data_IF_503140486260
#
_entry.id   IF_503140486260
#
_cell.length_a   1.000
_cell.length_b   1.000
_cell.length_c   1.000
_cell.angle_alpha   90.00
_cell.angle_beta   90.00
_cell.angle_gamma   90.00
#
_symmetry.space_group_name_H-M   'P 1'
#
loop_
_entity.id
_entity.type
_entity.pdbx_description
1 polymer ?
#
# COMPACT_ATOMS: atom_id res chain seq x y z
N UNK A 1 27.69 43.17 -59.00
CA UNK A 1 27.27 44.44 -59.46
C UNK A 1 26.11 43.68 -60.28
N UNK A 2 24.69 44.34 -59.44
CA UNK A 2 23.48 44.12 -60.62
C UNK A 2 23.27 43.38 -61.38
N UNK A 3 22.09 42.85 -62.21
CA UNK A 3 20.68 42.43 -61.62
C UNK A 3 19.69 41.68 -61.94
N UNK A 4 18.51 40.81 -61.60
CA UNK A 4 17.09 41.05 -62.62
C UNK A 4 17.33 40.12 -63.68
N UNK A 5 16.18 39.48 -64.39
CA UNK A 5 14.70 39.22 -63.82
C UNK A 5 14.10 38.08 -64.95
N UNK A 6 13.47 37.44 -63.71
CA UNK A 6 12.64 36.04 -64.98
C UNK A 6 11.98 36.98 -65.88
N UNK A 7 11.09 36.08 -66.66
CA UNK A 7 10.42 34.98 -66.90
C UNK A 7 9.85 34.37 -68.14
N UNK A 8 9.93 32.86 -68.52
CA UNK A 8 9.56 32.32 -69.39
C UNK A 8 8.14 31.82 -69.69
N UNK A 9 7.48 32.46 -70.90
CA UNK A 9 5.97 31.65 -71.11
C UNK A 9 6.07 31.28 -72.45
N UNK A 10 6.14 30.08 -72.63
CA UNK A 10 4.21 29.30 -73.10
C UNK A 10 4.39 29.44 -74.80
N UNK A 11 4.18 28.50 -75.50
CA UNK A 11 3.83 27.22 -75.87
C UNK A 11 3.82 26.45 -77.34
N UNK A 12 3.05 25.45 -77.47
CA UNK A 12 2.79 24.80 -78.80
C UNK A 12 3.35 23.69 -79.21
N UNK A 13 3.11 22.60 -79.69
CA UNK A 13 1.83 21.72 -79.44
C UNK A 13 2.01 20.28 -79.70
N UNK A 14 1.25 19.25 -79.34
CA UNK A 14 0.74 18.41 -80.75
C UNK A 14 -0.30 17.16 -79.43
N UNK A 15 -1.07 16.93 -80.18
CA UNK A 15 -2.16 15.64 -80.08
C UNK A 15 -2.27 14.62 -79.22
N UNK A 16 -3.63 14.99 -78.73
CA UNK A 16 -5.11 14.14 -78.83
C UNK A 16 -5.27 12.94 -79.20
N UNK A 17 -5.38 12.21 -78.03
CA UNK A 17 -6.56 11.14 -78.46
C UNK A 17 -7.44 11.00 -76.85
N UNK A 18 -8.60 10.63 -77.06
CA UNK A 18 -9.62 10.64 -76.55
C UNK A 18 -10.37 9.38 -76.14
N UNK A 19 -10.56 8.43 -74.75
CA UNK A 19 -12.01 8.53 -74.43
C UNK A 19 -11.90 9.08 -73.01
N UNK A 20 -13.20 9.36 -72.89
CA UNK A 20 -14.24 8.73 -71.84
C UNK A 20 -13.95 8.83 -70.20
N UNK A 21 -14.90 9.75 -69.47
CA UNK A 21 -14.88 10.00 -67.76
C UNK A 21 -15.73 9.08 -67.15
N UNK A 22 -15.21 8.38 -66.25
CA UNK A 22 -15.58 8.22 -65.16
C UNK A 22 -15.23 8.20 -63.76
N UNK A 23 -15.63 9.82 -63.42
CA UNK A 23 -15.16 10.30 -62.09
C UNK A 23 -15.44 8.90 -60.79
N UNK A 24 -14.42 8.42 -60.13
CA UNK A 24 -14.56 7.88 -58.78
C UNK A 24 -13.69 8.25 -57.60
N UNK A 25 -14.37 9.29 -56.90
CA UNK A 25 -13.80 9.91 -55.74
C UNK A 25 -13.07 9.05 -55.10
N UNK A 26 -12.18 8.41 -55.02
CA UNK A 26 -11.54 7.59 -53.89
C UNK A 26 -10.81 8.52 -52.31
N UNK A 27 -12.26 8.77 -51.84
CA UNK A 27 -11.78 9.43 -50.13
C UNK A 27 -10.90 8.26 -49.70
N UNK A 28 -9.39 8.40 -49.30
CA UNK A 28 -8.88 7.30 -48.91
C UNK A 28 -9.09 7.73 -47.17
N UNK A 29 -10.06 6.95 -47.12
CA UNK A 29 -10.55 6.46 -45.41
C UNK A 29 -9.50 5.87 -45.16
N UNK A 30 -7.58 6.28 -44.59
CA UNK A 30 -7.11 5.48 -43.58
C UNK A 30 -7.89 4.96 -42.13
N UNK A 31 -8.91 3.87 -42.33
CA UNK A 31 -8.62 3.31 -40.66
C UNK A 31 -7.74 2.96 -39.95
N UNK A 32 -6.80 4.09 -39.57
CA UNK A 32 -6.22 3.50 -38.34
C UNK A 32 -7.28 2.43 -37.34
N UNK A 33 -7.53 1.49 -37.72
CA UNK A 33 -7.73 0.84 -37.04
C UNK A 33 -6.75 0.30 -35.52
N UNK A 34 -6.38 1.21 -34.45
CA UNK A 34 -5.48 0.98 -33.28
C UNK A 34 -6.50 -0.40 -32.77
N UNK A 35 -5.63 -1.52 -33.14
CA UNK A 35 -6.21 -2.76 -31.83
C UNK A 35 -5.79 -2.84 -31.30
N UNK A 36 -6.52 -1.92 -29.84
CA UNK A 36 -6.52 -2.11 -28.88
C UNK A 36 -6.60 -3.16 -28.38
N UNK A 37 -5.46 -4.26 -28.10
CA UNK A 37 -5.27 -5.44 -28.05
C UNK A 37 -6.14 -5.02 -26.28
N UNK A 38 -6.94 -5.32 -25.83
CA UNK A 38 -7.32 -5.57 -24.11
C UNK A 38 -6.27 -6.78 -23.91
N UNK A 39 -5.73 -6.27 -23.34
CA UNK A 39 -4.58 -7.24 -22.59
C UNK A 39 -5.35 -8.49 -21.60
N UNK A 40 -5.48 -9.33 -22.13
CA UNK A 40 -6.20 -10.10 -21.13
C UNK A 40 -5.95 -10.13 -19.61
N UNK A 41 -6.66 -9.34 -19.01
CA UNK A 41 -6.66 -9.22 -17.60
C UNK A 41 -6.04 -10.75 -16.99
N UNK A 42 -4.81 -10.36 -16.35
CA UNK A 42 -4.43 -11.87 -15.99
C UNK A 42 -5.18 -12.76 -15.54
N UNK A 43 -5.09 -13.96 -16.06
CA UNK A 43 -6.19 -15.34 -14.70
C UNK A 43 -5.99 -14.89 -13.28
N UNK A 44 -6.86 -14.43 -12.41
CA UNK A 44 -6.93 -14.72 -11.06
C UNK A 44 -5.73 -15.32 -10.53
N UNK A 45 -5.90 -16.90 -10.78
CA UNK A 45 -5.08 -17.96 -10.65
C UNK A 45 -3.67 -17.68 -10.64
N UNK A 46 -3.23 -16.89 -11.71
CA UNK A 46 -1.83 -16.57 -11.90
C UNK A 46 -1.65 -15.18 -11.07
N UNK A 47 -2.04 -14.40 -11.19
CA UNK A 47 -1.81 -13.23 -10.08
C UNK A 47 -1.33 -13.56 -9.21
N UNK A 48 -2.91 -14.32 -8.04
CA UNK A 48 -2.57 -14.91 -7.10
C UNK A 48 -1.13 -15.71 -6.63
N UNK A 49 -1.28 -16.49 -7.62
CA UNK A 49 -0.14 -18.09 -7.20
C UNK A 49 1.01 -16.99 -7.44
N UNK A 50 1.67 -15.83 -8.63
CA UNK A 50 2.98 -15.54 -8.74
C UNK A 50 2.96 -14.18 -7.24
N UNK A 51 1.82 -14.02 -7.05
CA UNK A 51 1.95 -12.21 -5.42
C UNK A 51 2.11 -13.78 -4.08
N UNK A 52 1.96 -14.85 -4.22
CA UNK A 52 1.84 -16.00 -3.18
C UNK A 52 3.18 -16.71 -3.27
N UNK A 53 3.91 -16.52 -4.45
CA UNK A 53 5.08 -17.01 -4.11
C UNK A 53 6.22 -16.03 -3.63
N UNK A 54 5.44 -14.95 -2.99
CA UNK A 54 6.63 -13.89 -1.95
C UNK A 54 6.25 -14.45 -0.84
N UNK A 55 5.45 -15.21 -0.16
CA UNK A 55 5.60 -16.06 1.05
C UNK A 55 6.65 -16.68 1.09
N UNK A 56 7.16 -16.60 2.70
CA UNK A 56 7.83 -17.26 3.62
C UNK A 56 8.51 -19.34 3.07
N UNK A 57 7.17 -19.70 2.91
CA UNK A 57 6.75 -21.01 2.55
C UNK A 57 8.33 -22.11 2.24
N UNK A 58 9.20 -21.65 0.99
CA UNK A 58 10.26 -21.69 0.16
C UNK A 58 11.56 -21.76 0.87
N UNK A 59 11.69 -20.24 1.51
CA UNK A 59 13.12 -20.11 1.93
C UNK A 59 13.11 -20.08 3.60
N UNK A 60 14.04 -21.27 3.83
CA UNK A 60 14.39 -21.11 4.82
C UNK A 60 15.06 -20.26 6.04
N UNK A 61 15.65 -19.43 5.62
CA UNK A 61 16.09 -18.24 6.16
C UNK A 61 15.17 -17.21 6.49
N UNK A 62 14.01 -16.87 5.66
CA UNK A 62 12.90 -16.13 5.25
C UNK A 62 12.12 -17.18 7.02
N UNK A 63 11.45 -17.60 6.56
CA UNK A 63 10.96 -19.13 8.01
C UNK A 63 11.56 -18.73 9.33
N UNK A 64 13.06 -18.97 9.42
CA UNK A 64 13.50 -18.21 10.81
C UNK A 64 13.49 -17.03 10.90
N UNK A 65 13.85 -16.11 10.22
CA UNK A 65 13.63 -15.15 10.72
C UNK A 65 11.98 -14.37 11.57
N UNK A 66 10.96 -14.87 10.32
CA UNK A 66 9.59 -14.87 10.99
C UNK A 66 9.22 -15.48 12.06
N UNK A 67 10.04 -16.72 12.36
CA UNK A 67 10.08 -17.21 13.73
C UNK A 67 10.87 -16.26 15.09
N UNK A 68 11.56 -16.08 14.40
CA UNK A 68 12.26 -14.58 15.94
C UNK A 68 11.42 -13.57 15.94
N UNK A 69 10.55 -12.65 15.04
CA UNK A 69 10.11 -11.88 14.73
C UNK A 69 8.66 -12.50 15.65
N UNK A 70 7.70 -13.58 15.68
CA UNK A 70 7.05 -14.03 16.22
C UNK A 70 7.46 -14.15 17.79
N UNK A 71 8.42 -14.52 17.92
CA UNK A 71 8.52 -15.24 19.64
C UNK A 71 8.84 -13.81 20.61
N UNK A 72 9.09 -12.57 19.36
CA UNK A 72 9.08 -11.59 20.03
C UNK A 72 8.22 -10.63 20.23
N UNK A 73 7.15 -11.03 19.47
CA UNK A 73 6.07 -10.39 19.74
C UNK A 73 5.04 -11.62 21.22
N UNK A 74 5.28 -12.49 20.80
CA UNK A 74 5.16 -12.87 21.67
C UNK A 74 5.22 -12.87 23.00
N UNK A 75 6.04 -12.71 23.66
CA UNK A 75 6.90 -12.40 24.70
C UNK A 75 6.62 -11.15 25.27
N UNK A 76 6.34 -9.57 24.12
CA UNK A 76 5.35 -8.58 24.39
C UNK A 76 4.12 -8.51 24.97
N UNK A 77 4.05 -9.42 24.37
CA UNK A 77 2.08 -9.64 24.56
C UNK A 77 1.54 -10.30 25.61
N UNK A 78 2.85 -11.05 26.05
CA UNK A 78 2.86 -12.15 27.57
C UNK A 78 3.04 -11.06 28.37
N UNK A 79 4.07 -10.30 28.11
CA UNK A 79 4.54 -9.19 29.16
C UNK A 79 4.92 -9.79 30.55
N UNK A 80 4.28 -9.66 31.72
CA UNK A 80 5.02 -10.36 33.01
C UNK A 80 4.07 -11.87 32.91
N UNK A 81 2.97 -11.60 32.56
CA UNK A 81 2.42 -13.10 32.49
C UNK A 81 3.23 -14.49 32.67
N UNK A 82 2.67 -15.65 33.08
CA UNK A 82 3.85 -16.53 32.83
C UNK A 82 3.02 -17.80 31.91
N UNK A 83 2.14 -17.20 31.23
CA UNK A 83 1.66 -17.61 29.80
C UNK A 83 1.04 -16.84 29.02
N UNK A 84 0.78 -16.77 27.37
CA UNK A 84 0.05 -15.60 26.71
C UNK A 84 -1.64 -16.22 26.85
N UNK A 85 -2.72 -15.48 27.09
CA UNK A 85 -3.77 -16.17 26.97
C UNK A 85 -4.49 -15.00 26.31
N UNK A 86 -5.89 -15.43 25.72
CA UNK A 86 -6.76 -13.94 25.44
C UNK A 86 -6.60 -12.95 25.71
N UNK A 87 -6.92 -12.61 27.33
CA UNK A 87 -6.41 -11.62 28.04
C UNK A 87 -5.86 -10.69 27.86
N UNK A 88 -4.11 -11.48 28.17
CA UNK A 88 -3.44 -10.36 28.04
C UNK A 88 -3.34 -9.93 26.49
N UNK A 89 -4.16 -10.19 25.18
CA UNK A 89 -4.05 -9.41 24.28
C UNK A 89 -4.51 -8.36 24.22
N UNK A 90 -5.97 -8.53 24.90
CA UNK A 90 -6.55 -7.09 24.92
C UNK A 90 -6.34 -6.02 25.39
N UNK A 91 -5.78 -6.12 26.77
CA UNK A 91 -4.66 -4.96 27.12
C UNK A 91 -3.48 -4.68 26.91
N UNK A 92 -2.87 -5.91 25.93
CA UNK A 92 -1.53 -5.69 25.37
C UNK A 92 -1.11 -4.47 24.58
N UNK A 93 -0.06 -3.71 25.07
CA UNK A 93 0.60 -2.75 24.84
C UNK A 93 1.57 -2.01 24.04
N UNK A 94 2.56 -1.07 23.82
CA UNK A 94 3.52 -0.96 23.88
C UNK A 94 3.75 -0.32 25.20
N UNK A 95 5.02 -1.00 25.65
CA UNK A 95 5.80 -0.57 27.26
C UNK A 95 6.25 0.77 27.40
N UNK A 96 6.26 1.27 28.36
CA UNK A 96 7.09 2.57 28.45
C UNK A 96 8.46 3.04 27.97
N UNK A 97 9.16 1.67 28.19
CA UNK A 97 10.31 1.34 27.29
C UNK A 97 10.35 1.26 25.55
N UNK A 98 9.34 0.77 25.00
CA UNK A 98 9.01 0.90 23.31
C UNK A 98 8.65 2.35 22.83
N UNK A 99 7.79 2.73 23.70
CA UNK A 99 7.06 4.02 23.18
C UNK A 99 7.14 5.80 24.41
N UNK A 100 7.80 6.35 24.23
CA UNK A 100 8.03 7.46 24.49
C UNK A 100 6.51 8.59 24.34
N UNK A 101 5.64 7.99 25.20
CA UNK A 101 3.94 8.70 25.11
C UNK A 101 4.33 9.96 26.23
N UNK A 102 5.26 10.22 27.12
CA UNK A 102 5.31 11.33 27.74
C UNK A 102 6.40 12.21 26.69
N UNK A 103 7.07 12.07 26.34
CA UNK A 103 7.56 13.38 25.24
C UNK A 103 6.65 13.60 24.46
N UNK A 104 5.53 12.62 23.91
CA UNK A 104 4.53 13.25 22.67
C UNK A 104 3.92 13.75 23.16
N UNK A 105 2.96 13.54 24.86
CA UNK A 105 2.38 14.46 25.28
C UNK A 105 3.01 15.95 25.55
N UNK A 106 4.07 16.17 26.12
CA UNK A 106 4.44 16.75 25.97
C UNK A 106 4.93 17.87 25.16
N UNK A 107 4.74 17.83 23.79
CA UNK A 107 4.89 18.45 22.76
C UNK A 107 3.77 19.03 22.33
N UNK A 108 2.47 18.58 22.99
CA UNK A 108 1.25 19.47 23.23
C UNK A 108 0.37 19.48 21.60
N UNK A 109 1.14 18.53 20.77
CA UNK A 109 0.36 18.25 19.40
C UNK A 109 -0.74 17.79 19.31
N UNK A 110 -1.66 18.35 18.67
CA UNK A 110 -3.10 17.72 18.71
C UNK A 110 -2.97 17.17 17.28
N UNK A 111 -3.54 15.67 16.91
CA UNK A 111 -3.77 14.90 15.73
C UNK A 111 -5.46 15.73 15.20
N UNK A 112 -5.91 15.96 15.71
CA UNK A 112 -7.15 16.69 14.71
C UNK A 112 -7.94 15.12 14.14
N UNK A 113 -8.34 14.16 15.60
CA UNK A 113 -8.40 13.30 15.37
C UNK A 113 -9.83 13.01 14.81
N UNK A 114 -11.03 13.84 15.13
CA UNK A 114 -11.95 13.92 15.11
C UNK A 114 -12.25 14.55 13.28
N UNK A 115 -11.65 15.23 13.14
CA UNK A 115 -11.58 16.36 11.75
C UNK A 115 -10.87 15.16 10.74
N UNK A 116 -9.54 14.46 11.07
CA UNK A 116 -9.53 13.42 10.39
C UNK A 116 -10.36 12.39 10.15
N UNK A 117 -10.96 12.10 10.91
CA UNK A 117 -12.21 10.59 11.15
C UNK A 117 -12.93 11.40 9.78
N UNK A 118 -13.55 12.46 9.98
CA UNK A 118 -14.69 13.01 9.09
C UNK A 118 -14.06 12.98 7.68
N UNK A 119 -13.46 13.54 7.49
CA UNK A 119 -12.72 13.18 5.92
C UNK A 119 -12.09 12.32 5.41
N UNK A 120 -11.97 11.30 6.37
CA UNK A 120 -11.78 9.93 5.86
C UNK A 120 -13.10 9.07 5.62
N UNK A 121 -14.45 9.71 6.24
CA UNK A 121 -15.69 9.27 6.03
C UNK A 121 -15.86 9.81 4.69
N UNK A 122 -15.89 11.27 4.41
CA UNK A 122 -16.19 12.21 2.61
C UNK A 122 -14.79 11.12 1.80
N UNK A 123 -13.84 11.15 2.08
CA UNK A 123 -12.95 10.39 1.33
C UNK A 123 -13.71 8.79 0.50
N UNK A 124 -14.01 8.15 1.73
CA UNK A 124 -15.00 6.64 1.12
C UNK A 124 -15.78 6.43 0.88
N UNK A 125 -16.44 7.76 0.93
CA UNK A 125 -18.09 8.36 0.33
C UNK A 125 -18.54 7.08 -0.40
N UNK A 126 -17.75 6.73 -1.62
CA UNK A 126 -18.03 5.85 -2.91
C UNK A 126 -18.61 4.47 -2.49
N UNK A 127 -18.02 3.97 -1.09
CA UNK A 127 -18.32 2.86 -0.91
C UNK A 127 -19.90 2.60 -1.13
N UNK A 128 -20.68 3.03 -0.57
CA UNK A 128 -22.22 3.71 -0.68
C UNK A 128 -22.83 3.35 -1.71
N UNK A 129 -22.12 3.80 -3.19
CA UNK A 129 -22.38 3.73 -4.24
C UNK A 129 -22.27 2.42 -5.01
N UNK A 130 -21.01 1.88 -4.74
CA UNK A 130 -20.69 0.41 -5.23
C UNK A 130 -21.49 -0.33 -6.15
N UNK A 131 -21.43 -0.69 -7.24
CA UNK A 131 -22.19 -1.72 -7.86
C UNK A 131 -22.51 -3.03 -7.79
N UNK A 132 -23.39 -3.71 -7.95
CA UNK A 132 -23.75 -4.88 -6.83
C UNK A 132 -22.61 -5.90 -7.85
N UNK A 133 -22.15 -5.49 -9.09
CA UNK A 133 -21.35 -7.19 -9.53
C UNK A 133 -20.20 -6.89 -8.70
N UNK A 134 -19.22 -5.11 -8.08
CA UNK A 134 -18.46 -5.05 -7.56
C UNK A 134 -18.43 -6.07 -6.14
N UNK A 135 -19.60 -5.62 -5.33
CA UNK A 135 -20.06 -5.87 -4.21
C UNK A 135 -20.02 -7.22 -4.41
N UNK A 136 -20.36 -8.22 -5.28
CA UNK A 136 -20.65 -9.70 -5.32
C UNK A 136 -19.34 -10.17 -5.73
N UNK A 137 -18.15 -9.56 -6.32
CA UNK A 137 -17.18 -10.10 -6.74
C UNK A 137 -15.91 -10.03 -5.23
N UNK A 138 -16.28 -8.59 -4.70
CA UNK A 138 -15.54 -8.25 -2.92
C UNK A 138 -15.94 -9.31 -2.37
N UNK A 139 -17.09 -9.85 -2.27
CA UNK A 139 -17.12 -11.25 -1.49
C UNK A 139 -16.38 -12.60 -2.13
N UNK A 140 -16.56 -12.52 -3.43
CA UNK A 140 -16.16 -13.89 -3.57
C UNK A 140 -14.66 -13.90 -4.29
N UNK A 141 -13.69 -12.92 -3.71
CA UNK A 141 -12.58 -12.63 -3.88
C UNK A 141 -11.90 -13.14 -2.27
N UNK A 142 -12.35 -12.46 -1.57
CA UNK A 142 -12.36 -12.70 0.32
C UNK A 142 -12.50 -14.22 0.36
N UNK A 143 -13.30 -14.68 0.15
CA UNK A 143 -13.99 -16.40 0.05
C UNK A 143 -12.57 -16.99 -0.86
N UNK A 144 -12.24 -16.80 -1.89
CA UNK A 144 -11.14 -17.03 -2.61
C UNK A 144 -9.48 -17.19 -2.23
N UNK A 145 -9.39 -15.78 -1.60
CA UNK A 145 -8.07 -16.19 -0.79
C UNK A 145 -8.50 -16.64 0.38
N UNK A 146 -9.15 -16.79 1.25
CA UNK A 146 -9.27 -16.94 2.19
C UNK A 146 -9.12 -19.09 2.29
N UNK A 147 -10.04 -19.01 1.31
CA UNK A 147 -10.19 -20.54 1.18
C UNK A 147 -8.36 -21.41 0.64
N UNK A 148 -7.79 -20.70 -0.13
CA UNK A 148 -6.42 -21.02 -0.65
C UNK A 148 -5.41 -20.45 -0.14
N UNK A 149 -5.67 -20.12 0.93
CA UNK A 149 -4.39 -19.74 1.76
C UNK A 149 -3.60 -20.71 2.30
N UNK A 150 -2.33 -21.14 1.97
CA UNK A 150 -1.16 -21.72 2.55
C UNK A 150 -1.22 -21.38 4.02
N UNK A 151 -0.77 -22.17 5.21
CA UNK A 151 -0.27 -23.06 6.04
C UNK A 151 0.54 -21.74 6.81
N UNK A 152 1.44 -21.16 5.80
CA UNK A 152 2.71 -20.07 6.37
C UNK A 152 1.60 -18.81 6.33
N UNK A 153 0.95 -18.64 4.99
CA UNK A 153 0.03 -16.99 5.25
C UNK A 153 -0.52 -16.97 6.13
N UNK A 154 -1.57 -17.98 6.85
CA UNK A 154 -2.16 -17.94 7.90
C UNK A 154 -1.75 -17.71 9.00
N UNK A 155 -0.67 -18.27 9.06
CA UNK A 155 0.15 -18.07 10.44
C UNK A 155 0.58 -16.34 10.28
N UNK A 156 1.30 -16.25 9.24
CA UNK A 156 1.77 -14.95 9.14
C UNK A 156 0.56 -14.10 9.16
N UNK A 157 -0.33 -13.91 8.86
CA UNK A 157 -1.37 -13.61 9.07
C UNK A 157 -2.33 -13.14 10.35
N UNK A 158 -1.65 -14.37 11.22
CA UNK A 158 -2.17 -14.16 12.69
C UNK A 158 -1.41 -13.72 13.49
N UNK A 159 0.07 -13.79 13.30
CA UNK A 159 1.01 -12.53 13.74
C UNK A 159 0.93 -11.22 13.59
N UNK A 160 0.34 -11.01 12.24
CA UNK A 160 -0.08 -9.65 12.17
C UNK A 160 -0.98 -8.88 12.80
N UNK A 161 -2.23 -9.94 12.88
CA UNK A 161 -3.78 -9.59 13.70
C UNK A 161 -3.24 -9.28 14.93
N UNK A 162 -2.86 -10.24 16.04
CA UNK A 162 -2.50 -9.83 17.29
C UNK A 162 -1.56 -9.17 17.54
N UNK A 163 -0.41 -8.99 16.43
CA UNK A 163 0.61 -8.35 16.39
C UNK A 163 0.15 -6.36 16.48
N UNK A 164 -1.44 -6.08 16.31
CA UNK A 164 -1.72 -4.93 15.76
C UNK A 164 -0.98 -3.46 16.67
N UNK A 165 -0.92 -3.49 17.71
CA UNK A 165 -0.42 -2.61 18.71
C UNK A 165 1.00 -2.57 18.73
N UNK A 166 2.11 -2.52 17.95
CA UNK A 166 3.06 -3.21 18.28
C UNK A 166 4.12 -3.06 16.63
N UNK A 167 5.15 -2.94 16.54
CA UNK A 167 5.84 -2.48 15.51
C UNK A 167 6.70 -3.84 14.98
N UNK A 168 7.30 -5.14 16.03
CA UNK A 168 7.36 -5.94 15.22
C UNK A 168 7.37 -6.35 14.02
N UNK A 169 6.01 -6.18 13.52
CA UNK A 169 6.18 -6.94 12.36
C UNK A 169 6.31 -6.27 10.89
N UNK A 170 6.90 -5.07 10.87
CA UNK A 170 8.12 -4.08 9.84
C UNK A 170 9.31 -4.67 9.76
N UNK A 171 9.60 -5.65 10.57
CA UNK A 171 11.28 -6.38 10.47
C UNK A 171 11.45 -6.76 8.85
N UNK A 172 10.63 -7.90 8.83
CA UNK A 172 10.78 -8.43 7.84
C UNK A 172 10.90 -7.89 6.11
N UNK A 173 10.38 -6.50 6.20
CA UNK A 173 10.61 -5.63 5.18
C UNK A 173 12.11 -5.11 5.50
N UNK A 174 12.12 -5.07 6.42
CA UNK A 174 13.95 -4.40 6.42
C UNK A 174 15.23 -4.95 6.10
N UNK A 175 14.83 -6.38 5.48
CA UNK A 175 16.15 -7.43 4.81
C UNK A 175 16.70 -7.82 6.24
N UNK A 176 17.47 -9.10 6.63
CA UNK A 176 17.92 -9.69 7.49
C UNK A 176 19.13 -8.84 8.41
N UNK A 177 19.60 -7.76 8.16
CA UNK A 177 20.70 -7.49 9.07
C UNK A 177 19.70 -6.37 9.61
N UNK A 178 19.07 -5.26 8.73
CA UNK A 178 18.37 -3.97 9.24
C UNK A 178 17.34 -4.34 10.25
N UNK A 179 16.70 -5.67 9.67
CA UNK A 179 15.73 -5.58 10.38
C UNK A 179 15.82 -6.66 12.37
N UNK A 180 16.89 -7.21 12.05
CA UNK A 180 17.39 -7.49 13.19
C UNK A 180 18.37 -6.41 14.23
N UNK A 181 18.87 -5.45 13.81
CA UNK A 181 18.88 -3.92 14.05
C UNK A 181 17.56 -3.84 14.85
N UNK A 182 16.41 -3.63 14.02
CA UNK A 182 15.55 -2.57 14.65
C UNK A 182 14.63 -3.85 15.41
N UNK A 183 14.57 -4.38 15.71
CA UNK A 183 14.20 -5.43 16.70
C UNK A 183 15.07 -5.30 18.02
N UNK A 184 16.23 -5.55 17.84
CA UNK A 184 16.71 -5.29 19.37
C UNK A 184 16.71 -3.63 19.83
N UNK A 185 17.08 -2.82 18.68
CA UNK A 185 16.55 -1.23 18.90
C UNK A 185 15.15 -1.12 19.67
N UNK A 186 14.16 -1.65 19.21
CA UNK A 186 12.72 -1.64 19.20
C UNK A 186 12.91 -2.12 21.18
N UNK A 187 13.38 -3.19 21.72
CA UNK A 187 13.33 -4.26 23.06
C UNK A 187 14.18 -3.16 23.83
N UNK A 188 15.11 -2.69 23.19
CA UNK A 188 15.83 -1.79 24.50
C UNK A 188 15.00 -0.42 24.52
N UNK A 189 13.82 0.03 23.66
CA UNK A 189 13.52 1.22 23.57
C UNK A 189 14.10 2.66 23.28
N UNK A 190 15.20 1.74 21.97
CA UNK A 190 16.58 3.09 21.64
C UNK A 190 15.65 4.06 20.46
N UNK A 191 14.06 3.38 20.10
CA UNK A 191 13.76 4.04 19.09
C UNK A 191 12.19 4.70 19.39
N UNK A 192 11.93 4.60 20.86
CA UNK A 192 10.85 4.92 21.62
C UNK A 192 10.04 6.33 21.12
N UNK A 193 10.47 7.29 20.75
CA UNK A 193 9.76 8.56 20.11
C UNK A 193 9.26 8.34 18.26
N UNK A 194 9.74 7.41 18.06
CA UNK A 194 9.09 7.29 16.72
C UNK A 194 8.20 6.08 16.60
N UNK A 195 8.30 5.16 17.87
CA UNK A 195 7.37 4.37 18.23
C UNK A 195 6.01 4.92 18.40
N UNK A 196 6.17 6.23 19.52
CA UNK A 196 5.12 6.62 19.76
C UNK A 196 4.60 7.34 19.16
N UNK A 197 5.40 8.17 18.10
CA UNK A 197 5.16 9.31 17.08
C UNK A 197 4.03 8.02 16.35
N UNK A 198 4.69 7.32 15.45
CA UNK A 198 4.23 6.00 14.70
C UNK A 198 2.36 6.05 15.31
N UNK A 199 2.24 5.01 16.38
CA UNK A 199 1.09 4.65 16.46
C UNK A 199 0.08 6.00 16.85
N UNK A 200 0.57 7.25 17.41
CA UNK A 200 -0.46 8.33 17.81
C UNK A 200 -0.65 8.75 16.40
N UNK A 201 -0.19 8.42 15.19
CA UNK A 201 -0.79 8.72 13.89
C UNK A 201 -1.75 8.01 13.18
N UNK A 202 -2.02 7.07 13.64
CA UNK A 202 -3.21 6.55 13.23
C UNK A 202 -4.69 7.18 13.81
N UNK A 203 -5.32 7.21 12.52
CA UNK A 203 -6.40 8.18 12.64
C UNK A 203 -7.35 6.79 12.31
N UNK A 204 -8.35 6.49 14.34
CA UNK A 204 -8.74 5.67 13.97
C UNK A 204 -9.91 5.56 12.93
N UNK A 205 -10.74 4.10 12.58
CA UNK A 205 -11.41 3.68 11.61
C UNK A 205 -12.61 3.62 12.09
N UNK A 206 -12.94 3.90 13.43
CA UNK A 206 -14.39 3.26 14.13
C UNK A 206 -15.67 4.24 14.00
N UNK A 207 -15.39 5.94 13.50
CA UNK A 207 -16.49 6.40 13.20
C UNK A 207 -17.14 6.20 11.68
N UNK A 208 -16.22 5.71 11.07
CA UNK A 208 -16.08 5.19 9.68
C UNK A 208 -16.81 4.03 9.40
N UNK A 209 -16.46 3.21 10.34
CA UNK A 209 -17.00 1.71 10.47
C UNK A 209 -18.89 1.94 11.43
N UNK A 210 -19.02 3.06 12.00
CA UNK A 210 -20.09 3.35 12.54
C UNK A 210 -21.26 4.06 11.40
N UNK A 211 -20.70 5.02 10.40
CA UNK A 211 -21.10 5.41 8.94
C UNK A 211 -21.69 4.27 8.27
N UNK A 212 -20.63 3.92 7.62
CA UNK A 212 -20.73 2.83 6.00
C UNK A 212 -21.92 1.18 7.09
N UNK A 213 -21.41 0.95 8.28
CA UNK A 213 -22.43 -0.14 8.75
C UNK A 213 -22.41 -1.47 7.89
N UNK A 214 -21.39 -1.59 7.77
CA UNK A 214 -20.87 -2.80 6.89
C UNK A 214 -20.78 -4.11 7.36
N UNK A 215 -21.31 -5.44 7.06
CA UNK A 215 -20.67 -6.49 7.82
C UNK A 215 -19.91 -6.91 7.52
N UNK A 216 -19.09 -7.70 8.07
CA UNK A 216 -17.62 -8.46 7.91
C UNK A 216 -18.40 -10.19 7.13
N UNK A 217 -17.28 -10.09 6.64
CA UNK A 217 -17.65 -11.77 5.39
C UNK A 217 -18.45 -12.93 6.02
N UNK A 218 -17.42 -13.46 7.46
CA UNK A 218 -17.97 -14.63 8.12
C UNK A 218 -19.20 -14.02 8.56
N UNK A 219 -19.76 -13.18 8.28
CA UNK A 219 -21.21 -12.78 8.65
C UNK A 219 -22.62 -12.41 7.61
N UNK A 220 -22.06 -12.89 6.58
CA UNK A 220 -22.85 -12.76 5.53
C UNK A 220 -23.68 -14.14 5.11
N UNK A 221 -24.81 -14.05 5.52
CA UNK A 221 -25.63 -15.70 5.30
C UNK A 221 -24.94 -16.37 4.07
N UNK A 222 -24.74 -17.44 3.85
CA UNK A 222 -23.88 -18.67 2.73
C UNK A 222 -22.76 -18.46 2.25
N UNK A 223 -21.96 -17.58 2.95
CA UNK A 223 -20.64 -17.73 2.86
C UNK A 223 -19.79 -18.42 2.93
N UNK A 224 -18.61 -18.49 2.58
CA UNK A 224 -17.96 -19.92 2.42
C UNK A 224 -16.52 -19.31 3.24
N UNK A 225 -16.52 -18.47 3.87
CA UNK A 225 -15.32 -18.11 4.94
C UNK A 225 -14.60 -19.87 5.61
N UNK A 226 -13.58 -19.69 5.64
CA UNK A 226 -13.04 -20.72 6.58
C UNK A 226 -12.39 -19.93 7.75
N UNK A 227 -13.04 -19.98 9.02
CA UNK A 227 -12.55 -19.25 10.39
C UNK A 227 -10.97 -20.05 10.48
N UNK A 228 -10.13 -19.03 10.64
CA UNK A 228 -8.83 -19.48 11.11
C UNK A 228 -8.45 -19.59 12.15
N UNK A 229 -8.35 -20.76 12.82
CA UNK A 229 -7.58 -20.92 14.05
C UNK A 229 -6.30 -20.65 14.18
N UNK A 230 -6.17 -19.99 15.78
CA UNK A 230 -5.29 -19.47 15.70
C UNK A 230 -4.12 -20.36 16.94
N UNK A 231 -3.40 -20.94 15.69
CA UNK A 231 -2.07 -21.85 16.19
C UNK A 231 -0.69 -21.20 16.17
N UNK A 232 -0.99 -19.89 16.06
CA UNK A 232 0.43 -19.08 15.89
C UNK A 232 0.90 -18.37 16.80
N UNK A 233 0.12 -17.51 17.55
CA UNK A 233 0.18 -16.17 18.77
C UNK A 233 -0.25 -16.91 20.10
N UNK A 234 -1.54 -17.61 19.89
CA UNK A 234 -2.05 -18.11 21.82
C UNK A 234 -1.95 -19.10 21.82
N UNK A 235 -2.53 -19.78 20.37
CA UNK A 235 -1.90 -21.10 20.23
C UNK A 235 -3.22 -22.72 20.77
N UNK A 236 -4.82 -21.48 21.26
CA UNK A 236 -5.47 -21.73 21.88
C UNK A 236 -6.71 -22.64 20.83
N UNK A 237 -5.93 -22.64 19.44
CA UNK A 237 -6.97 -23.07 18.25
C UNK A 237 -8.62 -22.35 18.45
N UNK A 238 -8.62 -21.33 18.56
CA UNK A 238 -9.59 -20.57 18.71
C UNK A 238 -10.08 -19.85 17.31
N UNK A 239 -11.02 -19.88 16.30
CA UNK A 239 -11.07 -18.98 15.42
C UNK A 239 -10.68 -17.48 15.51
N UNK A 240 -9.55 -16.91 14.79
CA UNK A 240 -9.60 -15.38 14.98
C UNK A 240 -10.93 -14.70 14.69
N UNK A 241 -11.22 -13.42 15.64
CA UNK A 241 -12.24 -13.01 15.19
C UNK A 241 -12.26 -11.26 15.24
N UNK A 242 -12.61 -10.47 14.51
CA UNK A 242 -12.78 -9.16 15.08
C UNK A 242 -14.25 -8.50 15.33
N UNK A 243 -14.33 -7.50 16.03
CA UNK A 243 -15.53 -7.50 16.32
C UNK A 243 -15.58 -5.59 15.27
N UNK A 244 -16.92 -5.11 15.89
CA UNK A 244 -17.36 -3.86 14.53
C UNK A 244 -17.31 -4.22 13.22
N UNK A 245 -17.96 -2.91 12.43
CA UNK A 245 -18.02 -2.86 11.22
C UNK A 245 -16.53 -3.75 10.27
N UNK A 246 -16.89 -4.04 8.72
CA UNK A 246 -15.91 -4.21 8.02
C UNK A 246 -15.11 -2.98 7.59
N UNK A 247 -16.25 -1.90 6.82
CA UNK A 247 -15.25 -1.16 6.01
C UNK A 247 -15.24 0.24 6.52
N UNK A 248 -14.27 0.76 6.78
CA UNK A 248 -13.06 0.65 6.13
C UNK A 248 -12.01 -0.46 7.41
N UNK A 249 -11.04 -1.42 7.02
CA UNK A 249 -10.43 -2.24 7.81
C UNK A 249 -9.12 -1.49 8.78
N UNK A 250 -9.99 -1.39 9.89
CA UNK A 250 -9.05 -0.82 10.93
C UNK A 250 -7.57 -1.19 11.33
N UNK A 251 -7.38 -2.27 11.26
CA UNK A 251 -6.60 -2.98 10.85
C UNK A 251 -5.17 -3.09 9.97
N UNK A 252 -5.40 -2.90 8.68
CA UNK A 252 -5.14 -2.44 7.67
C UNK A 252 -4.94 -0.84 8.05
N UNK A 253 -5.40 -0.35 8.04
CA UNK A 253 -5.18 1.59 8.62
C UNK A 253 -4.00 1.49 9.25
N UNK A 254 -4.04 0.66 10.45
CA UNK A 254 -3.02 1.07 11.16
C UNK A 254 -1.57 0.02 10.33
N UNK A 255 -1.60 -1.16 9.26
CA UNK A 255 -1.01 -1.52 9.18
C UNK A 255 0.08 -0.55 7.85
N UNK A 256 -0.45 -0.31 7.22
CA UNK A 256 -0.38 0.84 6.12
C UNK A 256 0.15 2.40 6.62
N UNK A 257 -0.56 2.92 8.05
CA UNK A 257 0.37 4.13 8.36
C UNK A 257 1.56 4.02 9.27
N UNK A 258 1.69 2.84 9.69
CA UNK A 258 3.28 2.46 10.70
C UNK A 258 3.76 1.58 9.64
N UNK A 259 3.59 1.15 8.01
CA UNK A 259 5.12 1.32 7.23
C UNK A 259 5.32 2.03 6.60
N UNK A 260 4.27 2.91 6.35
CA UNK A 260 4.33 4.45 5.47
C UNK A 260 5.46 5.32 6.38
N UNK A 261 4.88 5.40 7.30
CA UNK A 261 5.83 6.21 8.00
C UNK A 261 7.33 5.90 8.52
N UNK A 262 6.92 4.51 8.60
CA UNK A 262 8.74 3.75 8.86
C UNK A 262 9.23 3.98 7.84
N UNK A 263 8.80 4.13 6.30
CA UNK A 263 9.43 4.43 4.65
C UNK A 263 10.14 5.49 4.70
N UNK A 264 9.11 6.90 5.17
CA UNK A 264 9.71 8.28 5.34
C UNK A 264 10.84 8.27 5.81
N UNK A 265 10.63 7.77 7.31
CA UNK A 265 12.23 7.47 7.88
C UNK A 265 13.30 6.71 7.72
N UNK A 266 13.01 6.03 6.68
CA UNK A 266 14.20 4.59 6.43
C UNK A 266 13.73 4.86 4.74
N UNK A 267 14.45 5.54 3.99
CA UNK A 267 13.85 5.87 2.48
C UNK A 267 15.03 4.51 1.91
N UNK A 268 15.69 4.15 2.40
CA UNK A 268 16.69 2.92 1.87
C UNK A 268 15.90 1.63 2.00
N UNK A 269 14.93 1.69 2.99
CA UNK A 269 13.88 0.72 2.55
C UNK A 269 12.47 0.47 2.50
N UNK A 270 12.25 2.33 1.65
CA UNK A 270 10.84 2.80 1.24
C UNK A 270 10.18 2.10 0.51
N UNK A 271 10.50 1.45 -0.52
CA UNK A 271 9.69 0.31 -1.30
C UNK A 271 9.05 -1.30 -0.73
N UNK A 272 9.92 -1.82 -0.40
CA UNK A 272 9.92 -2.56 0.84
C UNK A 272 9.19 -2.43 2.47
N UNK A 273 8.73 -1.69 2.98
CA UNK A 273 8.23 -1.11 3.43
C UNK A 273 6.89 -0.87 3.00
N UNK A 274 6.73 -0.12 1.96
CA UNK A 274 5.37 -0.05 1.39
C UNK A 274 4.86 -1.34 0.91
N UNK A 275 5.18 -2.54 0.70
CA UNK A 275 5.15 -3.61 -0.37
C UNK A 275 4.45 -4.36 1.23
N UNK A 276 5.21 -4.07 2.53
CA UNK A 276 4.90 -4.42 3.99
C UNK A 276 3.20 -4.18 4.19
N UNK A 277 2.94 -2.79 3.80
CA UNK A 277 1.80 -2.21 4.79
C UNK A 277 0.66 -2.80 3.73
N UNK A 278 1.11 -2.97 2.39
CA UNK A 278 0.09 -4.26 1.44
C UNK A 278 0.11 -5.28 1.77
N UNK A 279 1.09 -6.28 2.35
CA UNK A 279 0.93 -7.55 2.88
C UNK A 279 0.04 -7.73 4.37
N UNK A 280 0.46 -6.62 5.20
CA UNK A 280 -0.30 -6.48 6.28
C UNK A 280 -2.03 -6.23 5.68
N UNK A 281 -2.58 -5.53 4.80
CA UNK A 281 -3.74 -5.37 4.06
C UNK A 281 -4.29 -6.84 4.08
N UNK A 282 -3.59 -7.70 2.96
CA UNK A 282 -3.47 -8.74 2.61
C UNK A 282 -4.20 -9.96 4.13
N UNK A 283 -3.24 -9.65 4.71
CA UNK A 283 -3.29 -10.92 5.81
C UNK A 283 -4.76 -10.26 6.12
N UNK A 284 -5.29 -9.52 6.38
CA UNK A 284 -6.93 -9.36 6.44
C UNK A 284 -7.65 -10.20 5.90
N UNK A 285 -7.32 -10.37 4.06
CA UNK A 285 -8.32 -10.92 3.79
C UNK A 285 -7.91 -12.58 3.80
N UNK A 286 -7.12 -12.91 4.29
CA UNK A 286 -6.04 -14.61 4.11
C UNK A 286 -7.23 -14.69 5.58
N UNK A 287 -7.14 -14.08 6.74
CA UNK A 287 -8.48 -14.49 7.89
C UNK A 287 -9.34 -14.68 7.34
N UNK A 288 -10.34 -14.19 6.86
CA UNK A 288 -11.63 -14.11 5.91
C UNK A 288 -12.45 -12.42 7.01
N UNK A 289 -11.76 -11.76 7.32
CA UNK A 289 -12.22 -11.25 8.38
C UNK A 289 -12.39 -9.46 7.24
N UNK A 290 -11.98 -9.21 6.33
CA UNK A 290 -12.00 -7.86 5.71
C UNK A 290 -12.23 -8.33 4.10
N UNK A 291 -12.94 -7.50 3.31
CA UNK A 291 -13.22 -7.50 2.02
C UNK A 291 -12.21 -6.54 1.33
N UNK A 292 -11.56 -6.84 0.13
CA UNK A 292 -10.78 -6.24 -0.75
C UNK A 292 -11.18 -4.28 -0.64
N UNK A 293 -12.47 -3.99 -0.95
CA UNK A 293 -12.75 -2.98 -0.71
C UNK A 293 -12.58 -2.19 0.76
N UNK A 294 -12.28 -2.82 1.51
CA UNK A 294 -12.17 -2.22 3.12
C UNK A 294 -10.71 -2.05 3.16
N UNK A 295 -9.78 -2.81 2.53
CA UNK A 295 -8.33 -2.68 2.40
C UNK A 295 -7.65 -1.98 1.58
N UNK A 296 -8.63 -1.41 0.24
CA UNK A 296 -8.44 -0.26 -0.72
C UNK A 296 -8.63 0.79 0.06
N UNK A 297 -9.81 1.24 0.71
CA UNK A 297 -10.61 2.05 1.47
C UNK A 297 -9.31 2.61 2.62
N UNK A 298 -8.74 1.42 3.37
CA UNK A 298 -7.98 2.04 4.69
C UNK A 298 -6.80 2.28 4.18
N UNK A 299 -6.12 1.78 2.67
CA UNK A 299 -4.82 1.83 1.87
C UNK A 299 -5.22 3.43 2.32
N UNK A 300 -5.87 4.12 1.11
CA UNK A 300 -6.47 5.59 0.72
C UNK A 300 -6.55 6.12 1.46
N UNK A 301 -7.12 5.96 2.73
CA UNK A 301 -7.43 7.10 4.01
C UNK A 301 -5.95 6.82 4.77
N UNK A 302 -5.27 6.42 4.81
CA UNK A 302 -3.59 6.04 5.60
C UNK A 302 -2.71 6.57 4.67
N UNK A 303 -2.95 6.75 3.33
CA UNK A 303 -1.84 7.21 2.34
C UNK A 303 -2.83 9.17 2.69
N UNK A 304 -3.90 9.56 2.48
CA UNK A 304 -3.96 10.76 2.89
C UNK A 304 -3.77 11.41 4.25
N UNK A 305 -3.63 10.53 5.24
CA UNK A 305 -3.73 11.07 6.96
C UNK A 305 -2.17 11.24 6.81
N UNK A 306 -1.26 10.28 6.27
CA UNK A 306 -0.17 10.61 6.17
C UNK A 306 0.70 11.97 5.58
N UNK A 307 0.00 12.11 4.63
CA UNK A 307 0.55 13.42 3.56
C UNK A 307 0.24 14.95 4.40
N UNK A 308 -1.24 13.94 4.85
CA UNK A 308 -1.78 15.41 6.03
C UNK A 308 -0.70 16.17 7.10
N UNK A 309 -0.78 14.94 7.64
CA UNK A 309 0.41 15.04 8.92
C UNK A 309 1.47 15.32 8.38
N UNK A 310 2.13 14.90 7.26
CA UNK A 310 3.71 15.56 7.16
C UNK A 310 4.01 16.86 6.46
N UNK A 311 2.41 17.34 6.09
CA UNK A 311 2.77 18.64 5.63
C UNK A 311 2.44 19.91 6.89
N UNK A 312 2.21 19.03 8.49
CA UNK A 312 2.07 19.99 9.32
C UNK A 312 3.14 20.27 9.64
N UNK A 313 3.67 21.19 10.33
CA UNK A 313 4.87 22.23 10.26
C UNK A 313 5.46 21.49 12.14
N UNK A 314 4.49 21.21 12.60
CA UNK A 314 4.61 21.09 14.15
C UNK A 314 4.96 19.70 14.11
N UNK A 315 4.04 18.78 13.57
CA UNK A 315 4.05 17.51 13.41
C UNK A 315 5.44 17.21 12.26
N UNK A 316 5.86 18.04 11.41
CA UNK A 316 7.30 17.52 10.65
C UNK A 316 8.39 18.10 11.63
N UNK A 317 8.34 18.73 12.85
CA UNK A 317 9.24 18.78 13.77
C UNK A 317 9.38 17.97 14.74
N UNK A 318 8.51 17.11 15.24
CA UNK A 318 8.31 15.75 15.79
C UNK A 318 8.70 14.40 14.97
N UNK A 319 8.76 14.55 13.55
CA UNK A 319 8.67 13.60 12.73
C UNK A 319 10.23 13.79 12.58
N UNK A 320 10.91 14.70 12.11
CA UNK A 320 12.45 14.89 12.02
C UNK A 320 12.62 14.19 13.31
N UNK A 321 12.77 14.80 14.71
CA UNK A 321 13.20 14.25 16.10
C UNK A 321 12.89 12.63 16.18
N UNK A 322 12.02 12.03 15.42
CA UNK A 322 11.88 10.59 15.61
C UNK A 322 12.60 10.02 14.94
N UNK A 323 12.57 10.23 13.60
CA UNK A 323 13.34 10.05 12.51
C UNK A 323 15.01 9.90 12.73
N UNK A 324 15.05 11.11 14.09
CA UNK A 324 16.72 11.20 13.91
C UNK A 324 17.23 9.90 14.92
N UNK A 325 16.27 10.04 15.84
CA UNK A 325 16.32 9.07 17.22
C UNK A 325 16.25 7.39 16.84
N UNK A 326 15.86 6.94 16.01
CA UNK A 326 15.02 5.70 14.91
C UNK A 326 16.79 5.65 14.03
N UNK A 327 16.82 6.47 13.30
CA UNK A 327 18.22 6.09 12.15
C UNK A 327 19.27 5.96 13.06
N UNK A 328 19.88 7.20 14.38
CA UNK A 328 21.02 6.76 15.09
C UNK A 328 21.07 5.30 15.87
N UNK A 329 19.87 4.84 16.57
CA UNK A 329 19.63 3.90 16.91
C UNK A 329 20.02 2.53 16.03
N UNK A 330 19.65 2.63 15.26
CA UNK A 330 19.69 1.24 13.76
C UNK A 330 21.31 1.28 13.46
N UNK A 331 21.27 2.48 12.95
CA UNK A 331 23.45 3.00 12.88
C UNK A 331 24.20 2.17 13.95
N UNK A 332 23.64 2.64 15.24
CA UNK A 332 24.67 2.08 16.34
C UNK A 332 24.18 0.47 16.55
N UNK A 333 23.20 0.04 15.93
CA UNK A 333 22.92 -1.74 16.37
C UNK A 333 23.14 -2.57 15.08
N UNK A 334 23.32 -1.79 13.77
CA UNK A 334 24.05 -2.08 13.05
C UNK A 334 25.56 -2.19 12.75
N UNK A 335 26.19 -0.98 13.43
CA UNK A 335 27.69 -0.87 13.35
C UNK A 335 27.92 -0.46 12.57
N UNK A 336 27.64 -0.20 11.40
CA UNK A 336 27.56 0.91 9.95
C UNK A 336 26.58 1.41 9.51
N UNK A 337 26.82 2.27 8.23
CA UNK A 337 26.01 3.12 7.92
C UNK A 337 24.47 2.29 7.66
N UNK A 338 23.40 3.12 7.43
CA UNK A 338 22.02 2.47 6.95
C UNK A 338 21.80 2.24 5.96
N UNK A 339 22.37 2.98 4.46
CA UNK A 339 22.85 2.18 3.23
C UNK A 339 23.62 0.85 3.34
N UNK A 340 24.04 0.68 4.11
CA UNK A 340 24.93 -0.93 4.14
C UNK A 340 24.30 -1.99 4.53
N UNK A 341 23.66 -1.58 6.28
CA UNK A 341 22.65 -2.02 6.85
C UNK A 341 21.73 -2.67 5.91
N UNK A 342 21.07 -2.11 5.35
CA UNK A 342 19.99 -2.00 4.19
C UNK A 342 20.21 -2.54 3.01
N UNK A 343 21.37 -3.01 2.89
CA UNK A 343 21.61 -4.32 1.53
C UNK A 343 21.22 -5.14 1.59
N UNK A 344 20.88 -6.13 0.71
CA UNK A 344 20.56 -7.08 0.44
C UNK A 344 21.24 -8.26 -0.44
N UNK A 345 21.48 -9.26 0.23
CA UNK A 345 22.65 -10.25 -0.72
C UNK A 345 21.58 -11.54 -0.92
N UNK A 346 21.41 -11.95 -2.34
CA UNK A 346 20.58 -13.19 -2.73
C UNK A 346 19.03 -13.10 -2.55
N UNK A 347 18.57 -14.49 -2.55
CA UNK A 347 17.64 -14.92 -2.02
C UNK A 347 16.84 -14.91 -0.92
N UNK A 348 17.73 -14.29 0.12
CA UNK A 348 17.35 -14.18 1.46
C UNK A 348 16.49 -13.22 1.96
N UNK A 349 15.94 -12.42 1.02
CA UNK A 349 15.57 -11.01 1.46
C UNK A 349 13.81 -11.32 0.15
N UNK A 350 12.67 -11.28 0.41
CA UNK A 350 11.91 -11.91 -0.21
C UNK A 350 11.08 -10.80 -0.65
N UNK A 351 11.46 -9.48 0.01
CA UNK A 351 10.70 -8.00 -0.26
C UNK A 351 12.07 -7.45 -1.69
N UNK A 352 12.96 -7.84 -1.73
CA UNK A 352 13.60 -7.64 -3.39
C UNK A 352 13.89 -8.30 -3.98
N UNK A 353 12.70 -8.93 -3.88
CA UNK A 353 11.74 -9.78 -5.13
C UNK A 353 11.16 -9.12 -6.57
N UNK A 354 11.54 -9.22 -7.57
CA UNK A 354 10.87 -8.59 -8.88
C UNK A 354 9.26 -8.93 -8.39
N UNK A 355 9.24 -9.79 -8.22
CA UNK A 355 7.76 -10.23 -7.84
C UNK A 355 6.66 -9.40 -7.11
N UNK A 356 7.41 -8.85 -6.13
CA UNK A 356 6.89 -8.04 -5.28
C UNK A 356 5.74 -6.84 -5.88
N UNK A 357 6.41 -6.22 -6.96
CA UNK A 357 5.89 -5.18 -7.58
C UNK A 357 4.47 -5.85 -8.43
N UNK A 358 4.35 -7.06 -8.40
CA UNK A 358 3.37 -7.46 -8.70
C UNK A 358 1.83 -7.83 -7.65
N UNK A 359 2.81 -8.22 -6.94
CA UNK A 359 2.12 -8.18 -5.84
C UNK A 359 1.63 -6.66 -4.88
N UNK A 360 1.97 -5.89 -5.09
CA UNK A 360 1.80 -4.47 -5.01
C UNK A 360 0.80 -4.03 -5.62
N UNK A 361 0.98 -4.37 -7.18
CA UNK A 361 -0.04 -3.66 -8.18
C UNK A 361 -1.67 -4.41 -7.97
N UNK A 362 -1.35 -5.73 -7.47
CA UNK A 362 -2.49 -6.98 -7.26
C UNK A 362 -3.20 -6.16 -5.88
N UNK A 363 -2.66 -5.53 -4.94
CA UNK A 363 -3.31 -5.18 -3.80
C UNK A 363 -4.09 -3.86 -3.74
N UNK A 364 -3.56 -3.15 -5.19
CA UNK A 364 -4.30 -2.00 -5.25
C UNK A 364 -5.39 -2.29 -5.83
N UNK A 365 -5.99 -3.41 -5.93
CA UNK A 365 -7.31 -3.36 -7.12
C UNK A 365 -8.06 -4.51 -6.77
N UNK A 366 -7.25 -5.95 -6.17
CA UNK A 366 -7.83 -7.10 -6.09
C UNK A 366 -8.16 -7.68 -7.43
N UNK A 367 -7.69 -7.51 -8.48
CA UNK A 367 -8.96 -7.74 -9.63
C UNK A 367 -10.24 -7.48 -9.75
N UNK A 368 -10.77 -6.46 -9.04
CA UNK A 368 -11.86 -6.47 -8.66
C UNK A 368 -12.39 -5.89 -10.36
N UNK A 369 -13.72 -5.37 -10.29
CA UNK A 369 -14.22 -5.36 -11.92
C UNK A 369 -14.04 -3.86 -12.07
N UNK A 370 -13.45 -2.60 -12.81
CA UNK A 370 -13.46 -2.19 -13.31
C UNK A 370 -14.77 -0.84 -13.97
N UNK A 371 -15.35 -0.54 -13.83
CA UNK A 371 -15.68 0.47 -14.67
C UNK A 371 -15.28 0.84 -16.16
N UNK A 372 -15.84 0.97 -17.46
CA UNK A 372 -15.42 1.57 -18.52
C UNK A 372 -15.83 2.67 -18.76
N UNK A 373 -14.72 3.78 -18.60
CA UNK A 373 -15.03 5.06 -18.52
C UNK A 373 -13.79 5.80 -19.30
N UNK A 374 -14.13 7.03 -19.71
CA UNK A 374 -12.72 7.62 -20.44
C UNK A 374 -11.34 7.72 -19.55
N UNK A 375 -10.49 7.28 -20.27
CA UNK A 375 -9.35 7.45 -19.33
C UNK A 375 -8.89 8.77 -18.95
N UNK A 376 -8.12 8.85 -18.40
CA UNK A 376 -8.14 10.56 -17.47
C UNK A 376 -6.69 10.73 -16.65
N UNK A 377 -6.05 11.30 -16.56
CA UNK A 377 -4.90 11.63 -15.90
C UNK A 377 -5.76 11.86 -14.18
N UNK A 378 -5.36 11.45 -13.52
CA UNK A 378 -5.29 11.75 -11.55
C UNK A 378 -4.71 13.13 -11.72
N UNK A 379 -5.82 13.97 -10.77
CA UNK A 379 -5.07 15.23 -10.55
C UNK A 379 -4.76 14.75 -8.87
N UNK A 380 -3.38 15.50 -8.94
CA UNK A 380 -2.52 15.15 -7.63
C UNK A 380 -3.23 16.73 -6.58
N UNK A 381 -3.66 15.80 -5.26
CA UNK A 381 -3.95 17.23 -4.49
C UNK A 381 -3.00 17.84 -4.09
N UNK A 382 -3.13 18.66 -3.68
CA UNK A 382 -1.90 19.47 -2.88
C UNK A 382 -0.86 18.68 -1.77
N UNK A 383 -0.02 18.61 -1.43
CA UNK A 383 0.95 18.73 -0.60
C UNK A 383 0.97 16.81 -0.43
N UNK A 384 0.60 16.21 -1.29
CA UNK A 384 0.48 14.73 -1.73
C UNK A 384 2.00 14.57 -2.09
N UNK A 385 2.66 15.38 -2.73
CA UNK A 385 4.13 15.08 -3.03
C UNK A 385 4.78 14.56 -1.85
N UNK A 386 4.45 15.48 -0.67
CA UNK A 386 5.29 15.01 0.24
C UNK A 386 5.58 13.21 0.67
N UNK A 387 4.87 12.52 -0.05
CA UNK A 387 5.03 11.11 0.35
C UNK A 387 6.18 10.43 -0.58
N UNK A 388 6.98 11.73 -1.62
CA UNK A 388 8.44 10.94 -2.35
C UNK A 388 8.94 11.77 -1.76
N UNK A 389 9.45 12.90 -0.99
CA UNK A 389 10.12 13.70 -0.01
C UNK A 389 11.54 12.73 0.12
N UNK A 390 11.13 11.91 1.18
CA UNK A 390 12.34 11.16 1.63
C UNK A 390 13.01 9.80 1.00
N UNK A 391 12.29 9.28 -0.18
CA UNK A 391 12.87 8.37 -1.15
C UNK A 391 13.10 9.34 -2.28
N UNK A 392 12.83 10.17 -2.53
CA UNK A 392 13.59 10.99 -3.50
C UNK A 392 13.76 12.82 -3.57
N UNK A 393 14.83 12.68 -3.08
CA UNK A 393 15.25 13.73 -2.15
C UNK A 393 15.70 15.19 -3.52
N UNK A 394 16.23 14.32 -4.00
CA UNK A 394 16.66 15.01 -5.16
C UNK A 394 15.83 15.52 -6.57
N UNK A 395 14.22 15.26 -6.34
CA UNK A 395 13.34 15.85 -6.79
C UNK A 395 13.02 17.11 -6.36
N UNK A 396 12.36 17.63 -7.30
CA UNK A 396 11.30 19.13 -6.65
C UNK A 396 9.86 18.53 -6.81
N UNK A 397 9.01 19.32 -6.18
CA UNK A 397 7.70 18.79 -6.24
C UNK A 397 7.19 19.01 -7.36
N UNK A 398 7.22 19.77 -8.79
CA UNK A 398 6.77 19.28 -10.07
C UNK A 398 6.97 18.10 -9.93
N UNK A 399 8.56 17.60 -10.54
CA UNK A 399 9.17 16.07 -10.70
C UNK A 399 8.40 14.91 -9.69
N UNK A 400 7.99 15.24 -8.83
CA UNK A 400 7.09 14.21 -7.66
C UNK A 400 5.80 14.03 -7.86
N UNK A 401 5.15 15.31 -7.81
CA UNK A 401 3.89 15.43 -8.79
C UNK A 401 3.67 14.43 -9.99
N UNK A 402 4.83 14.84 -11.05
CA UNK A 402 4.36 13.73 -12.45
C UNK A 402 4.96 12.49 -12.12
N UNK A 403 5.71 12.20 -11.36
CA UNK A 403 5.88 10.55 -11.37
C UNK A 403 4.96 10.20 -10.56
N UNK A 404 3.88 10.70 -9.51
CA UNK A 404 2.44 10.12 -9.33
C UNK A 404 1.63 10.12 -10.42
N UNK A 405 1.39 11.36 -11.11
CA UNK A 405 0.46 11.01 -12.46
C UNK A 405 1.02 9.70 -13.59
N UNK A 406 2.33 9.67 -13.37
CA UNK A 406 2.43 8.47 -14.56
C UNK A 406 2.74 7.00 -14.20
N UNK A 407 2.63 6.90 -12.53
CA UNK A 407 2.90 5.81 -11.94
C UNK A 407 1.51 5.18 -11.65
N UNK A 408 0.21 6.21 -11.42
CA UNK A 408 -1.10 5.98 -11.08
C UNK A 408 -1.62 4.92 -12.11
N UNK A 409 -2.58 3.96 -11.26
CA UNK A 409 -3.43 3.05 -12.07
C UNK A 409 -4.24 3.83 -13.02
N UNK A 410 -5.30 3.39 -13.87
CA UNK A 410 -5.91 3.46 -14.54
C UNK A 410 -7.19 3.69 -14.36
N UNK A 411 -7.97 4.82 -14.63
CA UNK A 411 -9.05 5.31 -14.33
C UNK A 411 -10.29 4.37 -14.18
N UNK A 412 -11.47 4.25 -13.31
CA UNK A 412 -12.24 3.55 -13.09
C UNK A 412 -12.90 1.94 -11.85
N UNK A 413 -11.87 1.98 -11.71
CA UNK A 413 -11.49 1.23 -10.58
C UNK A 413 -12.56 1.65 -9.26
N UNK A 414 -13.12 0.67 -8.40
CA UNK A 414 -13.97 0.95 -7.21
C UNK A 414 -13.17 2.24 -6.40
N UNK A 415 -14.31 2.67 -6.15
CA UNK A 415 -14.06 3.94 -4.95
C UNK A 415 -13.00 5.18 -5.61
N UNK A 416 -12.99 5.42 -6.73
CA UNK A 416 -12.36 6.43 -7.68
C UNK A 416 -13.07 7.47 -8.02
N UNK A 417 -14.38 8.22 -7.42
CA UNK A 417 -15.36 8.85 -7.37
C UNK A 417 -15.09 9.88 -7.61
N UNK A 418 -14.79 11.15 -7.07
CA UNK A 418 -14.09 12.55 -7.06
C UNK A 418 -12.76 12.44 -7.55
N UNK A 419 -12.69 14.02 -7.95
CA UNK A 419 -10.99 14.24 -8.34
C UNK A 419 -9.82 13.39 -6.96
N UNK A 420 -10.65 13.82 -5.92
CA UNK A 420 -9.46 13.79 -4.43
C UNK A 420 -9.40 12.34 -4.26
N UNK A 421 -10.65 11.28 -4.80
CA UNK A 421 -11.16 10.16 -4.59
C UNK A 421 -10.20 9.28 -5.42
N UNK A 422 -10.70 9.52 -6.76
CA UNK A 422 -9.77 8.70 -7.66
C UNK A 422 -8.57 9.11 -7.53
N UNK A 423 -7.39 10.46 -7.15
CA UNK A 423 -6.42 10.49 -6.87
C UNK A 423 -5.88 9.13 -5.84
N UNK A 424 -6.56 8.63 -4.89
CA UNK A 424 -5.56 8.40 -3.45
C UNK A 424 -6.35 6.51 -3.86
N UNK A 425 -7.05 6.67 -4.30
CA UNK A 425 -7.35 5.37 -5.08
C UNK A 425 -6.38 4.35 -5.78
N UNK A 426 -5.99 5.50 -6.56
CA UNK A 426 -4.93 5.37 -8.06
C UNK A 426 -3.60 5.69 -7.75
N UNK A 427 -3.36 6.12 -6.35
CA UNK A 427 -1.87 6.54 -6.12
C UNK A 427 -0.84 5.30 -6.07
N UNK A 428 0.11 5.05 -6.88
CA UNK A 428 1.27 4.24 -6.47
C UNK A 428 2.65 4.44 -6.25
N UNK A 429 2.58 4.52 -5.45
CA UNK A 429 4.20 4.72 -4.76
C UNK A 429 4.99 4.31 -4.68
N UNK A 430 5.00 3.16 -4.98
CA UNK A 430 6.12 1.96 -5.11
C UNK A 430 6.57 2.24 -6.57
N UNK A 431 5.51 1.96 -8.23
CA UNK A 431 6.43 2.38 -9.18
C UNK A 431 6.53 3.75 -9.41
N UNK A 432 6.51 4.61 -8.84
CA UNK A 432 6.76 6.14 -8.37
C UNK A 432 8.06 6.08 -8.61
N UNK A 433 8.50 5.16 -7.25
CA UNK A 433 10.24 5.36 -6.67
C UNK A 433 10.62 4.71 -7.53
N UNK A 434 10.03 3.36 -7.59
CA UNK A 434 11.05 2.44 -8.86
C UNK A 434 11.49 3.01 -10.31
N UNK A 435 10.09 3.65 -11.18
CA UNK A 435 10.82 4.39 -11.65
C UNK A 435 11.57 5.29 -12.12
N UNK A 436 11.47 6.43 -10.84
CA UNK A 436 12.52 7.35 -10.98
C UNK A 436 14.18 6.51 -10.89
N UNK A 437 14.09 5.35 -10.13
CA UNK A 437 15.43 5.15 -9.68
C UNK A 437 16.10 4.46 -10.93
N UNK A 438 15.52 4.29 -12.15
CA UNK A 438 15.74 4.23 -13.71
C UNK A 438 16.27 4.96 -14.46
N UNK A 439 15.82 6.53 -14.42
CA UNK A 439 16.17 7.64 -14.71
C UNK A 439 17.62 8.12 -14.39
#
# INVERSE_FOLDING_TARGET
>A
MSSSSSSVMRTLRSFMEIPMRLTLSVIALSLFASTLADAAEPQWSQIHATAVNTTADLNPNFAAREAVIQQQLIAALRGNASSLQRSELETARQSSVQADTAWLQASGYDFHKKENQQAGIALLSQFSAQPKAVMTANLDTVESINLNATGGQRRGALIDAEGQNFLYFLADAMGPDLGKAFLTAYNKGELSKAAALIKASEVSTSAAKKHFNYPRPFLVAGNSIHNVPDDAVVKDNQPYRADGGSFPSGHTNTGYTDALLMAEMLPERFVPLLDRGARYGYSRIVLGVHYPLDVIGSRMAAERNVAHFMNDAAYRTLFEQAKQELRGALEKECGMSLAACARTTGDADPYAAPQMRQFYRFTMTYGLPRQRTQQSSVQVPAGAEVLLEAPLPQLNAAQRRQLMVSSALAAGYPLSGDAEQSFWQRLNLHDAVVSASKR
#
